data_IF_481570374246
#
_entry.id   IF_481570374246
#
_cell.length_a   1.000
_cell.length_b   1.000
_cell.length_c   1.000
_cell.angle_alpha   90.00
_cell.angle_beta   90.00
_cell.angle_gamma   90.00
#
_symmetry.space_group_name_H-M   'P 1'
#
loop_
_entity.id
_entity.type
_entity.pdbx_description
1 polymer ?
#
# COMPACT_ATOMS: atom_id res chain seq x y z
N UNK A 1 -21.17 13.48 3.78
CA UNK A 1 -19.99 11.78 3.33
C UNK A 1 -19.33 12.46 1.92
N UNK A 2 -18.04 12.56 2.23
CA UNK A 2 -17.25 12.88 1.47
C UNK A 2 -16.78 11.79 0.82
N UNK A 3 -16.90 11.80 -0.71
CA UNK A 3 -16.81 10.53 -1.45
C UNK A 3 -15.46 10.56 -1.67
N UNK A 4 -14.15 9.78 -1.99
CA UNK A 4 -12.70 9.83 -2.13
C UNK A 4 -12.79 9.48 -3.70
N UNK A 5 -12.42 10.58 -4.45
CA UNK A 5 -12.04 10.91 -6.04
C UNK A 5 -10.60 10.49 -6.27
N UNK A 6 -10.58 9.59 -7.20
CA UNK A 6 -9.34 9.56 -7.36
C UNK A 6 -8.18 10.27 -8.47
N UNK A 7 -9.28 11.48 -8.25
CA UNK A 7 -8.49 12.60 -8.93
C UNK A 7 -7.79 13.49 -7.85
N UNK A 8 -8.46 13.43 -6.34
CA UNK A 8 -7.98 13.65 -5.46
C UNK A 8 -7.05 12.78 -4.73
N UNK A 9 -6.46 11.38 -5.08
CA UNK A 9 -5.93 10.79 -3.82
C UNK A 9 -4.32 10.81 -4.65
N UNK A 10 -3.36 11.16 -4.12
CA UNK A 10 -2.01 10.69 -4.54
C UNK A 10 -2.33 9.29 -5.09
N UNK A 11 -0.91 9.12 -6.04
CA UNK A 11 -0.30 7.50 -5.89
C UNK A 11 -0.40 7.18 -4.67
N UNK A 12 0.65 7.76 -3.45
CA UNK A 12 0.71 7.02 -2.71
C UNK A 12 0.12 6.90 -1.61
N UNK A 13 -0.99 7.70 -1.94
CA UNK A 13 -2.10 7.19 -1.12
C UNK A 13 -2.89 5.81 -1.70
N UNK A 14 -2.86 6.11 -2.79
CA UNK A 14 -4.01 4.94 -3.52
C UNK A 14 -3.22 3.37 -3.54
N UNK A 15 -1.97 3.60 -3.14
CA UNK A 15 -1.01 2.40 -2.60
C UNK A 15 -1.64 1.68 -1.27
N UNK A 16 -2.14 2.49 -0.39
CA UNK A 16 -2.58 1.97 0.95
C UNK A 16 -3.83 1.51 0.66
N UNK A 17 -4.10 2.52 -0.40
CA UNK A 17 -5.90 1.91 0.04
C UNK A 17 -6.18 0.52 -0.94
N UNK A 18 -4.86 -0.34 -2.01
CA UNK A 18 -5.02 -1.05 -2.49
C UNK A 18 -4.69 -2.02 -2.08
N UNK A 19 -3.83 -1.72 -0.29
CA UNK A 19 -3.77 -2.87 0.28
C UNK A 19 -4.42 -3.25 0.82
N UNK A 20 -5.44 -1.76 1.61
CA UNK A 20 -6.72 -2.24 2.05
C UNK A 20 -7.63 -2.99 1.97
N UNK A 21 -7.90 -2.73 0.17
CA UNK A 21 -8.61 -3.14 -0.29
C UNK A 21 -8.54 -5.17 -0.52
N UNK A 22 -7.81 -5.00 -0.86
CA UNK A 22 -7.15 -6.51 -1.10
C UNK A 22 -7.06 -6.95 0.15
N UNK A 23 -7.36 -6.35 1.28
CA UNK A 23 -7.22 -7.33 2.48
C UNK A 23 -5.74 -7.40 3.52
N UNK A 24 -4.37 -7.08 2.45
CA UNK A 24 -3.06 -7.44 2.78
C UNK A 24 -3.13 -6.35 4.51
N UNK A 25 -3.10 -7.28 5.38
CA UNK A 25 -3.32 -7.17 7.01
C UNK A 25 -2.12 -7.85 7.36
N UNK A 26 -1.44 -8.83 6.86
CA UNK A 26 -0.68 -9.97 7.58
C UNK A 26 0.61 -10.06 6.53
N UNK A 27 1.28 -10.75 7.38
CA UNK A 27 2.14 -11.45 6.54
C UNK A 27 1.93 -12.28 5.18
N UNK A 28 1.01 -12.95 6.10
CA UNK A 28 0.59 -14.00 4.60
C UNK A 28 -0.26 -13.59 3.36
N UNK A 29 -1.36 -12.30 4.02
CA UNK A 29 -1.59 -11.72 2.72
C UNK A 29 -0.93 -10.77 2.34
N UNK A 30 0.33 -10.25 2.34
CA UNK A 30 0.95 -9.38 1.49
C UNK A 30 1.28 -9.58 0.30
N UNK A 31 1.49 -8.33 -0.33
CA UNK A 31 1.55 -7.84 -2.02
C UNK A 31 2.66 -7.80 -2.17
N UNK A 32 2.98 -8.37 -3.36
CA UNK A 32 3.91 -7.82 -4.13
C UNK A 32 4.24 -6.59 -4.87
N UNK A 33 5.17 -5.81 -5.23
CA UNK A 33 5.72 -4.53 -5.77
C UNK A 33 4.80 -4.53 -7.23
N UNK A 34 5.03 -5.53 -7.91
CA UNK A 34 5.37 -5.70 -9.04
C UNK A 34 3.33 -5.41 -9.39
N UNK A 35 2.69 -6.60 -8.72
CA UNK A 35 1.44 -6.82 -8.42
C UNK A 35 0.50 -5.13 -8.19
N UNK A 36 1.13 -4.79 -7.24
CA UNK A 36 0.77 -2.94 -6.78
C UNK A 36 0.87 -2.54 -7.97
N UNK A 37 2.17 -2.40 -8.44
CA UNK A 37 2.25 -1.45 -9.54
C UNK A 37 1.31 -1.75 -11.04
N UNK A 38 1.29 -3.00 -11.40
CA UNK A 38 -0.36 -2.92 -12.04
C UNK A 38 -1.36 -2.40 -11.75
N UNK A 39 -2.04 -2.65 -10.35
CA UNK A 39 -3.02 -2.20 -10.14
C UNK A 39 -3.10 -0.47 -9.65
N UNK A 40 -2.48 -0.31 -9.52
CA UNK A 40 -1.80 1.74 -9.81
C UNK A 40 -1.49 2.29 -10.83
N UNK A 41 -1.46 0.99 -11.93
CA UNK A 41 -0.73 1.92 -13.17
C UNK A 41 0.75 2.75 -13.25
N UNK A 42 1.57 1.92 -12.41
CA UNK A 42 3.01 2.57 -12.34
C UNK A 42 3.86 1.88 -12.53
N UNK A 43 5.30 2.12 -12.32
CA UNK A 43 6.42 0.98 -12.40
C UNK A 43 7.03 0.51 -11.03
N UNK A 44 7.57 -0.26 -10.54
CA UNK A 44 7.99 -1.25 -9.38
C UNK A 44 8.74 -0.53 -8.27
N UNK A 45 9.84 0.23 -9.26
CA UNK A 45 10.80 1.34 -8.77
C UNK A 45 9.25 2.24 -8.16
N UNK A 46 8.61 3.09 -8.43
CA UNK A 46 7.89 3.91 -8.58
C UNK A 46 7.14 3.66 -7.11
N UNK A 47 6.45 2.23 -7.08
CA UNK A 47 6.22 1.81 -5.82
C UNK A 47 6.53 1.59 -4.48
N UNK A 48 8.16 0.98 -5.05
CA UNK A 48 8.78 1.18 -3.72
C UNK A 48 9.42 1.99 -3.22
N UNK A 49 9.57 3.06 -3.53
CA UNK A 49 9.86 4.66 -3.26
C UNK A 49 8.62 5.40 -2.72
N UNK A 50 7.31 4.82 -2.52
CA UNK A 50 6.21 5.17 -2.05
C UNK A 50 6.19 4.30 -0.78
N UNK A 51 6.49 2.97 -1.02
CA UNK A 51 6.33 1.97 -0.13
C UNK A 51 7.38 2.00 1.25
N UNK A 52 8.53 2.51 0.92
CA UNK A 52 9.47 3.21 1.67
C UNK A 52 9.11 4.22 2.49
N UNK A 53 8.80 5.30 2.16
CA UNK A 53 7.96 6.35 2.69
C UNK A 53 7.00 6.07 3.81
N UNK A 54 6.16 4.69 3.49
CA UNK A 54 5.04 4.29 4.00
C UNK A 54 5.62 3.56 5.16
N UNK A 55 6.76 3.08 5.03
CA UNK A 55 7.33 2.19 5.89
C UNK A 55 7.95 2.81 7.34
N UNK A 56 8.58 3.79 6.66
CA UNK A 56 9.22 4.69 7.55
C UNK A 56 8.15 5.47 8.43
N UNK A 57 6.85 5.95 8.05
CA UNK A 57 5.71 6.47 9.16
C UNK A 57 4.92 5.58 9.77
N UNK A 58 5.52 3.95 9.35
CA UNK A 58 4.59 2.67 10.47
C UNK A 58 3.48 2.54 9.67
N UNK A 59 3.15 2.72 8.84
CA UNK A 59 1.76 2.37 8.02
C UNK A 59 1.92 0.92 7.08
N UNK A 60 3.28 0.50 6.96
CA UNK A 60 3.06 -0.66 6.16
C UNK A 60 4.59 -1.42 6.58
N UNK A 61 4.79 -2.57 6.62
CA UNK A 61 5.40 -3.56 6.96
C UNK A 61 6.18 -3.98 5.68
N UNK A 62 7.74 -4.15 5.23
CA UNK A 62 7.98 -4.62 3.91
C UNK A 62 8.89 -5.49 4.62
N UNK A 63 8.91 -7.26 3.73
CA UNK A 63 10.28 -8.45 3.63
C UNK A 63 10.19 -8.86 2.25
N UNK A 64 10.92 -9.67 2.28
CA UNK A 64 11.62 -9.97 0.99
C UNK A 64 10.92 -11.94 1.03
N UNK A 65 10.59 -12.03 0.15
CA UNK A 65 9.83 -13.90 0.01
C UNK A 65 11.20 -14.54 0.07
N UNK A 66 10.86 -15.62 -0.27
CA UNK A 66 11.64 -16.87 0.05
C UNK A 66 12.31 -16.75 -2.02
N UNK A 67 11.36 -16.46 -3.31
CA UNK A 67 11.70 -15.47 -4.23
C UNK A 67 12.54 -14.60 -4.50
N UNK A 68 13.01 -13.66 -3.17
CA UNK A 68 13.16 -12.43 -4.16
C UNK A 68 12.43 -11.37 -3.76
N UNK A 69 11.21 -11.43 -4.14
CA UNK A 69 10.29 -10.27 -4.00
C UNK A 69 9.46 -9.94 -3.23
N UNK A 70 9.97 -8.28 -3.29
CA UNK A 70 9.45 -7.61 -1.92
C UNK A 70 8.18 -7.69 -1.97
N UNK A 71 7.43 -7.66 -0.58
CA UNK A 71 6.47 -7.68 -0.19
C UNK A 71 5.74 -6.55 0.89
N UNK A 72 4.51 -6.39 0.74
CA UNK A 72 3.90 -5.35 1.88
C UNK A 72 2.52 -5.99 2.05
N UNK A 73 2.18 -5.62 3.64
CA UNK A 73 1.32 -5.37 4.26
C UNK A 73 1.14 -3.99 5.08
N UNK A 74 -0.08 -3.81 5.23
CA UNK A 74 -0.63 -2.90 6.29
C UNK A 74 -0.59 -3.32 7.58
N UNK A 75 0.10 -1.97 8.14
CA UNK A 75 0.07 -2.64 9.94
C UNK A 75 -1.46 -1.66 10.51
N UNK A 76 -1.60 -2.19 11.47
CA UNK A 76 -3.10 -1.72 12.32
C UNK A 76 -2.86 0.01 11.85
N UNK A 77 -1.94 1.13 12.34
CA UNK A 77 -1.59 2.30 11.93
C UNK A 77 -1.81 2.73 10.39
N UNK A 78 -1.48 1.98 9.61
CA UNK A 78 -1.95 1.82 7.85
C UNK A 78 -3.60 1.80 8.20
N UNK A 79 -4.00 0.55 8.73
CA UNK A 79 -5.72 0.71 8.26
C UNK A 79 -6.43 1.85 8.79
N UNK A 80 -5.67 2.39 10.26
CA UNK A 80 -6.36 3.50 10.93
C UNK A 80 -5.85 4.87 9.42
N UNK A 81 -4.95 5.28 9.08
CA UNK A 81 -4.39 6.46 8.02
C UNK A 81 -5.35 6.12 7.09
N UNK A 82 -5.86 4.65 6.27
CA UNK A 82 -6.75 4.46 5.55
C UNK A 82 -8.42 4.57 5.24
N UNK A 83 -8.78 4.54 7.01
CA UNK A 83 -9.88 5.01 7.49
C UNK A 83 -10.13 6.23 7.27
N UNK A 84 -9.01 6.81 7.64
CA UNK A 84 -9.01 8.45 8.23
C UNK A 84 -9.49 9.46 6.66
N UNK A 85 -8.64 8.61 5.36
CA UNK A 85 -8.66 9.07 4.17
C UNK A 85 -10.01 9.20 3.59
N UNK A 86 -11.02 8.39 3.96
CA UNK A 86 -13.05 8.05 3.59
C UNK A 86 -13.29 8.92 4.38
N UNK A 87 -12.52 9.77 5.63
CA UNK A 87 -13.68 10.87 6.81
C UNK A 87 -13.81 12.14 5.95
#
# INVERSE_FOLDING_TARGET
MIKLNEYETSLSERLLISLHNLCATSGEMARRSDDLAQIVQTDVNTVNQCMDKHVSDGYVVSYFDNEGNRRFYLTSRGIIRVCSLFS
#
